data_IF_774697271491
#
_entry.id   IF_774697271491
#
_cell.length_a   1.000
_cell.length_b   1.000
_cell.length_c   1.000
_cell.angle_alpha   90.00
_cell.angle_beta   90.00
_cell.angle_gamma   90.00
#
_symmetry.space_group_name_H-M   'P 1'
#
loop_
_entity.id
_entity.type
_entity.pdbx_description
1 polymer ?
#
# COMPACT_ATOMS: atom_id res chain seq x y z
N UNK A 1 -23.59 -8.92 -13.54
CA UNK A 1 -22.51 -9.20 -12.39
C UNK A 1 -20.85 -9.43 -12.82
N UNK A 2 -19.71 -8.51 -12.59
CA UNK A 2 -18.76 -8.78 -12.87
C UNK A 2 -18.14 -9.75 -11.87
N UNK A 3 -17.67 -10.62 -12.46
CA UNK A 3 -17.29 -11.98 -11.91
C UNK A 3 -15.57 -11.53 -10.87
N UNK A 4 -15.93 -11.68 -9.72
CA UNK A 4 -14.74 -11.56 -8.85
C UNK A 4 -13.69 -12.49 -9.35
N UNK A 5 -12.99 -13.20 -10.49
CA UNK A 5 -11.59 -13.62 -11.33
C UNK A 5 -11.31 -12.07 -12.03
N UNK A 6 -12.22 -11.76 -12.65
CA UNK A 6 -12.55 -10.82 -13.67
C UNK A 6 -11.96 -9.29 -13.37
N UNK A 7 -12.13 -8.88 -11.75
CA UNK A 7 -11.50 -7.70 -11.21
C UNK A 7 -10.36 -8.43 -10.43
N UNK A 8 -9.94 -9.23 -10.24
CA UNK A 8 -8.52 -9.76 -10.25
C UNK A 8 -7.51 -9.58 -11.22
N UNK A 9 -7.94 -10.21 -11.81
CA UNK A 9 -7.29 -9.80 -13.42
C UNK A 9 -6.85 -8.85 -14.14
N UNK A 10 -7.78 -8.02 -13.65
CA UNK A 10 -7.95 -6.60 -14.51
C UNK A 10 -6.94 -5.46 -13.34
N UNK A 11 -7.42 -5.96 -12.28
CA UNK A 11 -6.63 -4.89 -11.43
C UNK A 11 -5.05 -5.91 -11.12
N UNK A 12 -4.66 -6.70 -11.30
CA UNK A 12 -3.01 -7.29 -11.21
C UNK A 12 -2.71 -6.30 -12.48
N UNK A 13 -3.50 -6.19 -14.17
CA UNK A 13 -2.94 -5.86 -15.00
C UNK A 13 -2.52 -4.21 -14.80
N UNK A 14 -3.34 -3.39 -14.08
CA UNK A 14 -3.06 -2.12 -13.45
C UNK A 14 -2.45 -2.34 -12.60
N UNK A 15 -1.67 -2.99 -11.74
CA UNK A 15 -0.65 -2.63 -10.65
C UNK A 15 0.58 -2.60 -11.30
N UNK A 16 0.49 -4.36 -12.40
CA UNK A 16 1.48 -4.27 -13.19
C UNK A 16 2.18 -2.85 -14.11
N UNK A 17 1.41 -2.49 -14.25
CA UNK A 17 1.77 -1.14 -14.82
C UNK A 17 2.01 0.00 -13.41
N UNK A 18 1.27 0.39 -12.43
CA UNK A 18 1.89 1.00 -11.33
C UNK A 18 3.07 1.68 -11.35
N UNK A 19 3.54 2.94 -11.44
CA UNK A 19 4.57 3.68 -11.28
C UNK A 19 4.39 5.22 -10.39
N UNK A 20 5.34 5.51 -10.06
CA UNK A 20 5.55 6.29 -8.60
C UNK A 20 4.38 8.04 -9.02
N UNK A 21 3.62 8.14 -10.60
CA UNK A 21 3.15 9.55 -10.95
C UNK A 21 1.72 9.04 -10.38
N UNK A 22 1.48 10.57 -10.12
CA UNK A 22 0.26 10.99 -9.84
C UNK A 22 -0.76 10.40 -10.64
N UNK A 23 -0.57 10.02 -11.97
CA UNK A 23 -1.71 9.82 -12.67
C UNK A 23 -1.91 8.26 -12.93
N UNK A 24 -0.72 7.50 -12.63
CA UNK A 24 -1.01 5.89 -12.87
C UNK A 24 -1.39 5.58 -11.01
N UNK A 25 -1.01 6.17 -9.81
CA UNK A 25 -1.78 6.20 -8.62
C UNK A 25 -2.93 6.33 -9.10
N UNK A 26 -3.49 7.79 -9.33
CA UNK A 26 -4.93 7.92 -9.22
C UNK A 26 -5.68 6.76 -9.66
N UNK A 27 -5.24 6.03 -10.97
CA UNK A 27 -6.37 5.29 -12.13
C UNK A 27 -6.22 3.92 -11.17
N UNK A 28 -5.38 3.45 -10.39
CA UNK A 28 -5.50 2.20 -9.41
C UNK A 28 -6.38 2.32 -8.54
N UNK A 29 -6.31 3.77 -7.45
CA UNK A 29 -7.16 3.70 -6.46
C UNK A 29 -8.57 3.85 -7.27
N UNK A 30 -8.88 4.81 -8.35
CA UNK A 30 -10.23 5.02 -8.66
C UNK A 30 -10.94 3.46 -9.61
N UNK A 31 -10.07 2.21 -10.03
CA UNK A 31 -10.64 0.87 -10.12
C UNK A 31 -10.88 0.31 -8.41
N UNK A 32 -9.89 0.34 -7.96
CA UNK A 32 -10.25 0.01 -5.85
C UNK A 32 -11.58 0.47 -5.83
N UNK A 33 -11.37 1.96 -6.13
CA UNK A 33 -12.86 3.06 -5.19
C UNK A 33 -14.05 2.19 -5.87
N UNK A 34 -14.08 1.91 -7.19
CA UNK A 34 -15.13 1.28 -8.42
C UNK A 34 -15.63 0.01 -7.66
N UNK A 35 -14.60 -0.95 -7.07
CA UNK A 35 -15.22 -2.38 -6.83
C UNK A 35 -15.06 -2.66 -5.45
N UNK A 36 -15.00 -1.47 -4.18
CA UNK A 36 -14.49 -1.76 -3.44
C UNK A 36 -15.73 -2.27 -2.27
N UNK A 37 -17.32 -2.02 -2.66
CA UNK A 37 -18.22 -3.11 -2.07
C UNK A 37 -18.42 -4.90 -2.31
N UNK A 38 -17.35 -4.62 -3.16
CA UNK A 38 -17.85 -6.26 -3.59
C UNK A 38 -16.59 -6.87 -3.19
N UNK A 39 -15.02 -6.55 -3.76
CA UNK A 39 -14.23 -7.50 -3.77
C UNK A 39 -12.95 -6.52 -3.04
N UNK A 40 -12.80 -5.49 -1.96
CA UNK A 40 -11.65 -4.95 -1.57
C UNK A 40 -10.78 -5.81 -0.77
N UNK A 41 -11.45 -7.37 -0.64
CA UNK A 41 -10.72 -8.43 -0.05
C UNK A 41 -9.64 -8.72 -0.85
N UNK A 42 -10.41 -9.02 -1.94
CA UNK A 42 -9.62 -9.76 -3.16
C UNK A 42 -8.66 -8.62 -3.72
N UNK A 43 -8.92 -7.76 -3.75
CA UNK A 43 -8.22 -6.32 -4.34
C UNK A 43 -6.98 -6.19 -3.53
N UNK A 44 -7.21 -6.67 -1.85
CA UNK A 44 -5.93 -6.03 -1.35
C UNK A 44 -5.36 -7.28 -1.29
N UNK A 45 -5.37 -8.51 -1.26
CA UNK A 45 -4.70 -9.94 -1.35
C UNK A 45 -3.94 -10.06 -3.06
N UNK A 46 -4.65 -9.57 -4.23
CA UNK A 46 -4.09 -8.94 -5.37
C UNK A 46 -2.37 -8.43 -5.11
N UNK A 47 -2.55 -7.06 -3.92
CA UNK A 47 -2.15 -5.78 -4.27
C UNK A 47 -0.83 -6.46 -3.47
N UNK A 48 -0.98 -7.54 -2.17
CA UNK A 48 -0.10 -8.15 -1.54
C UNK A 48 1.32 -9.16 -2.17
N UNK A 49 -0.06 -9.98 -2.71
CA UNK A 49 0.55 -11.28 -3.72
C UNK A 49 1.61 -10.72 -5.05
N UNK A 50 1.27 -9.10 -5.36
CA UNK A 50 1.99 -8.36 -6.58
C UNK A 50 3.35 -7.71 -5.94
N UNK A 51 3.09 -7.34 -4.49
CA UNK A 51 4.60 -6.76 -3.74
C UNK A 51 4.90 -7.92 -4.03
N UNK A 52 4.91 -9.16 -3.73
CA UNK A 52 5.65 -10.02 -2.63
C UNK A 52 6.49 -10.40 -3.98
N UNK A 53 6.08 -10.77 -5.37
CA UNK A 53 6.79 -10.72 -7.11
C UNK A 53 7.13 -9.84 -7.44
N UNK A 54 7.00 -8.70 -7.33
CA UNK A 54 7.66 -7.24 -7.86
C UNK A 54 8.72 -7.27 -7.33
N UNK A 55 9.79 -6.36 -8.46
CA UNK A 55 10.63 -5.75 -8.71
C UNK A 55 11.06 -4.28 -7.03
N UNK A 56 12.04 -4.26 -6.67
CA UNK A 56 12.93 -3.20 -5.58
C UNK A 56 11.76 -2.03 -5.80
N UNK A 57 11.52 -1.58 -7.11
CA UNK A 57 11.30 -0.30 -7.13
C UNK A 57 8.98 -0.02 -7.55
N UNK A 58 9.16 -1.47 -8.25
CA UNK A 58 7.84 -1.89 -8.36
C UNK A 58 7.11 -1.78 -6.82
N UNK A 59 7.79 -2.03 -5.59
CA UNK A 59 7.34 -2.62 -4.59
C UNK A 59 7.04 -0.99 -3.66
N UNK A 60 8.29 -0.26 -4.16
CA UNK A 60 8.53 0.95 -3.64
C UNK A 60 6.65 1.83 -4.18
N UNK A 61 6.60 1.73 -5.53
CA UNK A 61 5.23 2.28 -5.92
C UNK A 61 4.06 1.64 -5.56
N UNK A 62 4.11 0.50 -4.77
CA UNK A 62 2.76 -0.23 -4.52
C UNK A 62 2.52 0.78 -2.77
N UNK A 63 3.81 1.02 -2.36
CA UNK A 63 3.78 1.68 -1.00
C UNK A 63 3.04 2.88 -1.35
N UNK A 64 3.51 3.89 -1.95
CA UNK A 64 3.35 5.28 -2.61
C UNK A 64 1.68 5.27 -2.89
N UNK A 65 1.38 4.10 -3.47
CA UNK A 65 -0.26 4.06 -4.04
C UNK A 65 -0.67 4.03 -2.34
N UNK A 66 -0.18 3.26 -1.58
CA UNK A 66 -1.04 2.94 -0.02
C UNK A 66 -0.78 4.48 0.74
N UNK A 67 0.46 4.27 0.28
CA UNK A 67 0.45 6.05 1.32
C UNK A 67 -0.22 7.26 0.50
N UNK A 68 -0.73 7.52 -1.13
CA UNK A 68 -1.44 8.06 -1.48
C UNK A 68 -3.05 8.04 -0.99
N UNK A 69 -3.42 6.63 -0.58
CA UNK A 69 -4.77 5.98 -0.39
C UNK A 69 -5.06 6.80 0.84
N UNK A 70 -3.80 6.71 1.81
CA UNK A 70 -4.33 7.00 3.58
C UNK A 70 -4.15 8.34 3.62
N UNK A 71 -3.48 9.41 3.18
CA UNK A 71 -3.23 10.58 3.02
C UNK A 71 -4.13 11.76 2.32
N UNK A 72 -3.62 11.36 0.91
CA UNK A 72 -4.15 12.37 -0.16
C UNK A 72 -5.82 12.19 -0.23
N UNK A 73 -6.38 11.26 -1.11
CA UNK A 73 -6.92 9.97 -1.28
C UNK A 73 -8.20 9.99 0.05
N UNK A 74 -7.77 10.21 0.90
CA UNK A 74 -8.85 10.27 2.65
C UNK A 74 -8.85 11.62 2.71
N UNK A 75 -7.73 12.82 2.11
CA UNK A 75 -8.43 14.08 2.54
C UNK A 75 -9.24 14.84 1.43
N UNK A 76 -9.52 14.16 0.39
CA UNK A 76 -9.82 14.75 -0.94
C UNK A 76 -11.29 15.32 -0.52
N UNK A 77 -12.11 16.35 -0.88
CA UNK A 77 -13.02 16.88 -0.70
C UNK A 77 -14.30 16.84 -1.45
N UNK A 78 -13.76 16.69 -2.91
CA UNK A 78 -14.50 16.49 -3.85
C UNK A 78 -15.42 15.49 -3.91
N UNK A 79 -15.03 13.97 -3.44
CA UNK A 79 -16.21 13.20 -3.40
C UNK A 79 -15.77 12.13 -1.98
N UNK A 80 -16.03 12.64 -0.75
CA UNK A 80 -16.73 11.43 -0.14
C UNK A 80 -17.86 10.44 -0.47
N UNK A 81 -17.73 9.28 -1.05
CA UNK A 81 -18.33 8.85 -1.80
C UNK A 81 -18.80 7.30 -0.67
N UNK A 82 -19.85 6.70 -0.31
CA UNK A 82 -20.00 5.82 0.03
C UNK A 82 -19.06 4.58 0.46
N UNK A 83 -18.56 3.95 -1.15
CA UNK A 83 -17.69 3.36 -1.64
C UNK A 83 -16.17 3.90 -1.28
N UNK A 84 -15.84 4.82 -1.21
CA UNK A 84 -14.69 5.41 -0.75
C UNK A 84 -14.17 5.10 0.62
N UNK A 85 -15.49 5.25 1.74
CA UNK A 85 -15.70 5.32 2.87
C UNK A 85 -15.45 3.95 3.29
N UNK A 86 -15.85 3.23 2.53
CA UNK A 86 -15.83 1.71 2.36
C UNK A 86 -14.33 1.08 2.29
N UNK A 87 -13.79 1.69 1.31
CA UNK A 87 -12.41 1.16 0.51
C UNK A 87 -11.25 1.19 1.91
N UNK A 88 -11.73 2.49 2.14
CA UNK A 88 -10.57 2.96 3.78
C UNK A 88 -10.87 2.12 4.45
N UNK A 89 -11.76 2.12 5.10
CA UNK A 89 -11.96 1.45 6.04
C UNK A 89 -11.51 -0.13 6.09
N UNK A 90 -11.95 -0.53 4.88
CA UNK A 90 -11.13 -2.20 4.40
C UNK A 90 -9.77 -2.20 4.50
N UNK A 91 -9.57 -1.51 3.82
CA UNK A 91 -7.88 -1.26 3.55
C UNK A 91 -6.99 -0.83 4.70
N UNK A 92 -7.94 0.33 5.08
CA UNK A 92 -6.80 0.27 6.86
C UNK A 92 -7.30 -0.84 7.62
N UNK A 93 -8.05 -1.86 8.18
CA UNK A 93 -8.25 -2.66 8.72
C UNK A 93 -7.07 -3.68 8.52
N UNK A 94 -6.94 -4.23 7.02
CA UNK A 94 -6.43 -5.09 6.32
C UNK A 94 -5.33 -4.72 6.36
N UNK A 95 -4.58 -3.24 6.27
CA UNK A 95 -3.18 -2.99 6.17
C UNK A 95 -2.33 -2.72 7.74
N UNK A 96 -3.53 -2.43 8.70
CA UNK A 96 -3.10 -2.96 10.21
C UNK A 96 -2.11 -4.43 10.62
N UNK A 97 -3.28 -4.80 10.00
CA UNK A 97 -3.06 -6.93 9.83
C UNK A 97 -1.80 -7.07 9.18
N UNK A 98 -1.84 -6.46 8.02
CA UNK A 98 -0.52 -7.13 7.06
C UNK A 98 0.80 -6.11 6.71
N UNK A 99 0.78 -4.52 7.28
CA UNK A 99 1.74 -3.70 7.59
C UNK A 99 3.35 -4.60 7.95
N UNK A 100 3.38 -5.50 8.69
CA UNK A 100 4.63 -6.18 8.88
C UNK A 100 5.18 -7.29 7.46
N UNK A 101 4.19 -7.90 7.14
CA UNK A 101 4.60 -8.50 5.99
C UNK A 101 4.78 -8.21 4.32
N UNK A 102 4.10 -6.40 4.89
CA UNK A 102 4.24 -5.61 2.94
C UNK A 102 5.78 -5.19 3.73
N UNK A 103 6.24 -4.52 4.68
CA UNK A 103 7.65 -4.17 5.03
C UNK A 103 8.58 -4.80 4.66
N UNK A 104 8.54 -6.05 4.87
CA UNK A 104 9.30 -7.34 4.80
C UNK A 104 9.59 -7.19 3.06
N UNK A 105 8.18 -7.46 2.31
CA UNK A 105 8.59 -7.39 1.05
C UNK A 105 9.32 -6.21 0.58
N UNK A 106 8.82 -4.66 0.89
CA UNK A 106 9.09 -3.73 0.49
C UNK A 106 10.73 -3.26 0.95
N UNK A 107 11.01 -3.83 2.32
CA UNK A 107 12.63 -4.13 2.54
C UNK A 107 13.30 -5.22 3.16
N UNK A 108 13.37 -5.57 2.13
CA UNK A 108 13.71 -7.52 2.69
C UNK A 108 15.00 -7.14 3.49
N UNK A 109 14.84 -8.41 4.26
CA UNK A 109 16.04 -7.91 5.68
C UNK A 109 16.76 -8.61 4.77
N UNK A 110 17.47 -10.00 3.84
CA UNK A 110 17.88 -10.90 3.16
C UNK A 110 18.69 -9.76 2.00
N UNK A 111 18.17 -8.68 1.28
CA UNK A 111 18.55 -8.01 0.73
C UNK A 111 19.61 -6.83 0.61
N UNK A 112 20.51 -6.56 0.84
CA UNK A 112 21.50 -5.22 1.17
C UNK A 112 21.08 -4.58 -0.39
N UNK A 113 20.64 -4.50 -0.88
CA UNK A 113 20.34 -3.72 -2.76
C UNK A 113 18.94 -3.38 -2.03
N UNK A 114 17.86 -3.85 -1.67
CA UNK A 114 16.53 -3.61 -0.81
C UNK A 114 16.60 -2.76 0.56
N UNK A 115 17.43 -3.10 1.20
CA UNK A 115 17.53 -2.20 2.17
C UNK A 115 18.29 -0.93 2.26
N UNK A 116 19.97 -0.71 1.61
CA UNK A 116 19.96 0.49 0.82
C UNK A 116 19.16 1.45 -0.41
N UNK A 117 18.05 0.77 -0.67
CA UNK A 117 17.33 1.72 -2.09
C UNK A 117 16.26 1.96 -1.05
N UNK A 118 15.57 1.05 -0.37
CA UNK A 118 14.02 1.10 0.16
C UNK A 118 14.24 1.88 1.51
N UNK A 119 14.52 1.82 2.24
CA UNK A 119 14.87 1.74 3.62
C UNK A 119 14.38 4.05 3.55
N UNK A 120 15.20 4.65 3.48
CA UNK A 120 14.99 5.94 3.64
C UNK A 120 13.67 5.94 3.33
N UNK A 121 12.98 5.85 2.05
CA UNK A 121 11.75 6.22 1.17
C UNK A 121 10.58 5.97 2.35
N UNK A 122 10.89 4.26 2.91
CA UNK A 122 10.08 3.54 3.69
C UNK A 122 9.61 4.31 5.23
N UNK A 123 10.95 4.74 5.98
CA UNK A 123 11.29 5.55 6.73
C UNK A 123 9.98 6.73 7.08
N UNK A 124 10.37 7.81 5.48
CA UNK A 124 9.79 8.79 5.43
C UNK A 124 8.16 8.92 5.32
N UNK A 125 7.44 7.35 4.43
CA UNK A 125 6.35 7.26 4.70
C UNK A 125 5.56 6.69 5.92
N UNK A 126 6.17 5.98 6.28
CA UNK A 126 5.87 5.56 8.15
C UNK A 126 5.47 6.36 8.75
N UNK A 127 6.78 7.31 9.05
CA UNK A 127 6.83 8.98 9.72
C UNK A 127 5.54 9.86 9.68
N UNK A 128 5.80 9.61 8.68
CA UNK A 128 4.11 10.64 8.21
C UNK A 128 2.72 9.70 8.53
N UNK A 129 2.73 8.63 8.35
CA UNK A 129 1.69 7.78 8.67
C UNK A 129 1.35 7.96 10.29
N UNK A 130 2.50 7.59 10.95
CA UNK A 130 2.43 8.28 12.80
C UNK A 130 2.27 9.33 12.87
N UNK A 131 3.03 10.07 12.29
CA UNK A 131 2.30 12.21 13.10
C UNK A 131 1.15 11.87 12.22
N UNK A 132 0.31 11.64 11.24
CA UNK A 132 -1.07 11.52 10.89
C UNK A 132 -2.01 10.92 12.36
N UNK A 133 -1.37 9.88 12.49
CA UNK A 133 -2.38 8.94 13.53
C UNK A 133 -2.96 8.02 12.74
N UNK A 134 -2.73 7.25 11.57
CA UNK A 134 -3.20 6.98 10.30
C UNK A 134 -3.23 5.25 11.21
N UNK A 135 -2.22 5.18 11.39
CA UNK A 135 -2.50 3.68 12.60
C UNK A 135 -1.70 3.59 14.21
N UNK A 136 -2.08 2.73 14.80
CA UNK A 136 -1.12 2.52 15.78
C UNK A 136 -0.09 2.95 16.01
N UNK A 137 0.34 4.15 17.25
CA UNK A 137 1.90 4.96 17.34
C UNK A 137 2.85 3.67 17.40
N UNK A 138 2.25 2.48 18.39
CA UNK A 138 3.54 1.74 18.96
C UNK A 138 3.61 0.52 17.52
N UNK A 139 2.67 0.53 16.87
CA UNK A 139 2.91 -0.23 15.52
C UNK A 139 3.91 0.21 14.53
N UNK A 140 3.17 1.00 14.17
CA UNK A 140 4.44 2.18 13.58
C UNK A 140 5.99 2.29 13.77
N UNK A 141 6.01 2.21 15.52
CA UNK A 141 7.43 2.37 16.36
C UNK A 141 7.94 1.08 15.90
N UNK A 142 7.71 0.03 16.10
CA UNK A 142 8.23 -0.87 15.79
C UNK A 142 8.79 -1.46 14.30
N UNK A 143 8.12 -1.08 13.49
CA UNK A 143 8.57 -1.12 12.30
C UNK A 143 9.08 -0.24 12.08
N UNK A 144 9.22 1.00 12.45
CA UNK A 144 10.30 1.50 11.88
C UNK A 144 11.89 1.03 12.99
N UNK A 145 11.58 0.99 13.69
CA UNK A 145 13.12 0.10 14.74
C UNK A 145 13.87 -0.84 13.82
N UNK A 146 12.43 -1.67 13.02
CA UNK A 146 13.11 -2.76 12.44
C UNK A 146 13.80 -2.63 11.22
N UNK A 147 13.34 -1.62 10.57
CA UNK A 147 13.93 -1.16 9.31
C UNK A 147 15.34 -0.48 9.62
N UNK A 148 15.31 -0.01 10.55
CA UNK A 148 16.87 0.69 11.19
C UNK A 148 18.13 -0.13 11.86
N UNK A 149 17.29 -1.54 12.29
CA UNK A 149 17.57 -2.60 12.74
C UNK A 149 18.32 -3.23 11.30
N UNK A 150 18.16 -3.35 10.43
CA UNK A 150 18.52 -3.96 8.70
C UNK A 150 19.32 -3.15 8.69
N UNK A 151 19.19 -1.77 8.65
CA UNK A 151 20.62 -0.90 8.35
C UNK A 151 21.79 -0.80 9.11
N UNK A 152 21.82 -2.03 9.83
CA UNK A 152 23.20 -1.50 11.02
C UNK A 152 23.98 -2.97 10.75
N UNK A 153 23.17 -3.85 10.01
CA UNK A 153 23.62 -4.79 9.72
C UNK A 153 24.56 -4.83 8.53
#
# INVERSE_FOLDING_TARGET
MEDTFQVRLDFVSLLRRLNASQQSIHKVLAFADRHAAKSSGDIWDCLLSECGKASLSSRLNILFLLDALFTDYASSHNSQSASRALLLSNFRSLAQRDLPALIDAVVPSDSWQGIKLNSAVTIQVLTSWRLKRLFPQEHIAELLETIEERKRK
#
